data_IF_185587245665
#
_entry.id   IF_185587245665
#
_cell.length_a   1.000
_cell.length_b   1.000
_cell.length_c   1.000
_cell.angle_alpha   90.00
_cell.angle_beta   90.00
_cell.angle_gamma   90.00
#
_symmetry.space_group_name_H-M   'P 1'
#
loop_
_entity.id
_entity.type
_entity.pdbx_description
1 polymer ?
#
# COMPACT_ATOMS: atom_id res chain seq x y z
N UNK A 1 -13.41 -0.53 4.94
CA UNK A 1 -15.25 -0.78 4.44
C UNK A 1 -15.43 -1.36 3.26
N UNK A 2 -15.31 -0.72 1.96
CA UNK A 2 -15.54 -1.36 0.85
C UNK A 2 -14.60 -3.01 0.67
N UNK A 3 -13.63 -2.89 1.12
CA UNK A 3 -12.70 -3.95 1.36
C UNK A 3 -13.21 -5.36 1.91
N UNK A 4 -13.81 -5.07 2.95
CA UNK A 4 -14.39 -6.25 3.76
C UNK A 4 -15.74 -6.76 3.21
N UNK A 5 -16.46 -7.07 2.43
CA UNK A 5 -17.06 -7.29 1.58
C UNK A 5 -16.67 -7.91 0.22
N UNK A 6 -17.29 -9.12 -0.11
CA UNK A 6 -16.82 -9.85 -1.29
C UNK A 6 -17.93 -9.73 -2.23
N UNK A 7 -17.46 -9.08 -3.31
CA UNK A 7 -18.40 -8.44 -4.53
C UNK A 7 -19.44 -9.54 -5.28
N UNK A 8 -19.24 -10.72 -5.02
CA UNK A 8 -20.40 -11.57 -5.57
C UNK A 8 -21.55 -12.08 -4.44
N UNK A 9 -20.92 -11.81 -3.23
CA UNK A 9 -21.25 -12.49 -1.91
C UNK A 9 -22.07 -11.49 -0.98
N UNK A 10 -21.58 -10.29 -1.12
CA UNK A 10 -21.74 -9.07 -0.07
C UNK A 10 -21.24 -9.74 1.33
N UNK A 11 -21.01 -10.67 1.38
CA UNK A 11 -20.32 -11.12 3.17
C UNK A 11 -19.47 -10.97 2.94
N UNK A 12 -18.45 -10.24 4.51
CA UNK A 12 -17.94 -10.08 4.81
C UNK A 12 -16.58 -10.91 5.16
N UNK A 13 -15.85 -10.40 4.32
CA UNK A 13 -14.58 -12.02 4.16
C UNK A 13 -13.61 -11.46 5.29
N UNK A 14 -13.11 -10.72 4.96
CA UNK A 14 -12.15 -9.61 6.13
C UNK A 14 -12.09 -9.76 7.52
N UNK A 15 -13.40 -9.45 8.32
CA UNK A 15 -13.96 -9.73 9.44
C UNK A 15 -13.21 -10.64 10.53
N UNK A 16 -12.92 -11.98 10.35
CA UNK A 16 -12.38 -12.73 11.16
C UNK A 16 -10.89 -12.66 11.34
N UNK A 17 -10.22 -12.12 10.03
CA UNK A 17 -8.56 -11.84 10.09
C UNK A 17 -8.71 -9.84 10.83
N UNK A 18 -9.58 -9.35 10.52
CA UNK A 18 -9.08 -8.07 11.23
C UNK A 18 -9.67 -7.93 12.97
N UNK A 19 -10.23 -8.79 13.18
CA UNK A 19 -10.27 -9.41 14.77
C UNK A 19 -8.81 -9.67 15.23
N UNK A 20 -7.71 -10.66 14.64
CA UNK A 20 -6.59 -11.13 14.27
C UNK A 20 -5.43 -9.97 14.31
N UNK A 21 -6.03 -9.31 13.28
CA UNK A 21 -5.04 -8.43 13.67
C UNK A 21 -5.04 -7.44 15.01
N UNK A 22 -6.32 -6.99 15.29
CA UNK A 22 -6.33 -6.50 16.34
C UNK A 22 -5.84 -6.62 17.75
N UNK A 23 -6.57 -7.57 17.94
CA UNK A 23 -5.47 -9.08 18.74
C UNK A 23 -4.07 -8.95 18.98
N UNK A 24 -3.28 -9.02 18.04
CA UNK A 24 -1.92 -9.02 17.86
C UNK A 24 -1.45 -7.52 17.73
N UNK A 25 -2.39 -6.80 18.25
CA UNK A 25 -1.60 -4.90 18.32
C UNK A 25 -1.04 -4.71 17.16
N UNK A 26 -1.30 -5.15 15.84
CA UNK A 26 -0.88 -4.52 14.67
C UNK A 26 -2.07 -3.57 14.24
N UNK A 27 -3.01 -3.03 14.55
CA UNK A 27 -3.75 -2.21 14.57
C UNK A 27 -3.74 -0.87 14.88
N UNK A 28 -2.76 -0.97 16.25
CA UNK A 28 -2.22 -0.25 17.35
C UNK A 28 -0.62 0.43 17.04
N UNK A 29 -0.28 -0.38 16.57
CA UNK A 29 0.93 -0.10 15.98
C UNK A 29 1.04 0.60 14.55
N UNK A 30 0.21 0.48 14.02
CA UNK A 30 -0.02 1.53 12.72
C UNK A 30 -0.47 2.22 12.91
N UNK A 31 -1.51 2.78 13.95
CA UNK A 31 -2.07 4.33 14.50
C UNK A 31 -0.60 4.70 15.69
N UNK A 32 0.05 4.26 16.45
CA UNK A 32 1.44 4.75 16.32
C UNK A 32 2.14 5.30 15.25
N UNK A 33 2.07 4.69 14.57
CA UNK A 33 3.38 4.85 13.08
C UNK A 33 2.18 6.01 12.47
N UNK A 34 1.34 6.46 12.27
CA UNK A 34 0.31 7.63 11.77
C UNK A 34 0.11 8.98 12.83
N UNK A 35 0.59 8.44 13.99
CA UNK A 35 0.60 9.41 14.96
C UNK A 35 2.06 9.91 15.36
N UNK A 36 3.10 9.65 14.61
CA UNK A 36 4.59 9.89 14.37
C UNK A 36 5.10 9.05 16.13
N UNK A 37 4.75 8.44 16.57
CA UNK A 37 4.87 8.04 17.85
C UNK A 37 6.26 7.11 17.72
N UNK A 38 6.34 6.32 16.15
CA UNK A 38 7.42 5.22 15.95
C UNK A 38 7.69 6.05 14.45
N UNK A 39 8.83 5.59 14.56
CA UNK A 39 9.22 6.14 12.88
C UNK A 39 8.98 4.94 11.89
N UNK A 40 9.46 3.87 12.33
CA UNK A 40 9.65 1.97 11.71
C UNK A 40 8.78 1.08 12.59
N UNK A 41 8.12 0.56 11.61
CA UNK A 41 6.93 -1.01 11.82
C UNK A 41 7.76 -2.18 11.17
N UNK A 42 8.15 -3.09 11.68
CA UNK A 42 8.25 -4.49 10.98
C UNK A 42 6.87 -4.94 11.53
N UNK A 43 6.38 -5.64 10.39
CA UNK A 43 5.34 -6.04 10.69
C UNK A 43 5.64 -8.11 10.25
N UNK A 44 5.45 -9.05 10.66
CA UNK A 44 5.65 -10.48 10.85
C UNK A 44 4.77 -11.33 11.11
N UNK A 45 4.50 -11.95 9.61
CA UNK A 45 2.68 -12.46 10.16
C UNK A 45 2.84 -13.92 8.85
N UNK A 46 2.49 -14.80 9.34
CA UNK A 46 2.21 -16.25 8.73
C UNK A 46 1.96 -16.13 7.25
N UNK A 47 2.04 -17.03 6.02
CA UNK A 47 1.56 -16.48 4.95
C UNK A 47 -0.02 -16.68 5.41
N UNK A 48 -0.78 -15.90 4.21
CA UNK A 48 -2.42 -16.29 4.10
C UNK A 48 -3.08 -15.35 5.02
N UNK A 49 -2.78 -14.08 6.36
CA UNK A 49 -3.30 -13.63 7.45
C UNK A 49 -3.49 -12.60 6.42
N UNK A 50 -3.37 -11.88 5.46
CA UNK A 50 -3.94 -11.30 4.77
C UNK A 50 -3.08 -9.79 5.12
N UNK A 51 -1.47 -9.99 5.06
CA UNK A 51 -0.43 -8.87 5.25
C UNK A 51 -0.72 -7.79 3.52
N UNK A 52 -0.65 -8.21 2.59
CA UNK A 52 -0.76 -7.46 1.57
C UNK A 52 -2.37 -6.90 1.06
N UNK A 53 -3.14 -7.50 1.72
CA UNK A 53 -4.64 -6.52 1.88
C UNK A 53 -4.70 -5.65 3.14
N UNK A 54 -3.79 -5.61 3.66
CA UNK A 54 -3.80 -5.10 5.14
C UNK A 54 -2.98 -3.77 4.38
N UNK A 55 -1.68 -3.96 3.93
CA UNK A 55 -1.09 -3.12 3.10
C UNK A 55 -1.80 -1.84 1.98
N UNK A 56 -2.86 -2.68 1.38
CA UNK A 56 -4.32 -2.06 0.57
C UNK A 56 -4.44 -1.43 1.21
N UNK A 57 -5.56 -1.19 2.20
CA UNK A 57 -6.51 -0.38 3.12
C UNK A 57 -5.50 0.43 3.55
N UNK A 58 -4.37 0.22 4.11
CA UNK A 58 -3.56 1.29 4.98
C UNK A 58 -2.94 2.37 3.59
N UNK A 59 -2.33 2.15 2.93
CA UNK A 59 -2.13 2.72 2.05
C UNK A 59 -3.13 3.48 1.23
N UNK A 60 -4.08 3.42 0.92
CA UNK A 60 -5.38 3.97 0.27
C UNK A 60 -5.99 5.18 1.32
N UNK A 61 -5.78 4.75 2.99
CA UNK A 61 -6.22 5.83 3.66
C UNK A 61 -5.39 6.74 3.68
N UNK A 62 -3.67 6.51 3.95
CA UNK A 62 -2.80 6.65 3.99
C UNK A 62 -2.36 8.18 2.93
N UNK A 63 -2.84 7.85 1.85
CA UNK A 63 -2.40 8.91 1.09
C UNK A 63 -3.70 9.51 0.47
N UNK A 64 -4.84 9.56 1.37
CA UNK A 64 -6.19 9.99 1.65
C UNK A 64 -5.74 11.23 2.42
N UNK A 65 -5.28 10.75 3.78
CA UNK A 65 -4.89 11.81 4.60
C UNK A 65 -3.60 12.86 4.69
N UNK A 66 -3.09 12.00 3.84
CA UNK A 66 -1.46 12.63 3.57
C UNK A 66 -1.39 12.98 1.35
N UNK A 67 -2.16 13.65 1.34
CA UNK A 67 -2.20 13.69 -0.53
C UNK A 67 -1.08 14.64 -1.10
N UNK A 68 -0.37 15.40 -0.20
CA UNK A 68 0.41 16.41 -0.58
C UNK A 68 1.89 15.48 -0.15
N UNK A 69 2.30 14.27 0.29
CA UNK A 69 3.32 13.60 0.54
C UNK A 69 3.93 12.52 -0.57
N UNK A 70 4.83 12.61 -0.66
CA UNK A 70 5.61 11.55 -1.67
C UNK A 70 5.45 9.98 -0.86
N UNK A 71 4.81 8.94 -1.20
CA UNK A 71 5.11 8.22 -0.84
C UNK A 71 5.83 6.88 -1.70
N UNK A 72 6.28 5.69 -0.90
CA UNK A 72 6.80 4.79 -2.17
C UNK A 72 6.12 3.45 -0.99
N UNK A 73 5.79 2.81 -2.82
CA UNK A 73 5.31 1.13 -2.03
C UNK A 73 6.68 0.21 -3.23
N UNK A 74 7.11 -0.55 -2.53
CA UNK A 74 8.40 -1.62 -3.03
C UNK A 74 7.97 -3.04 -2.87
N UNK A 75 8.77 -3.82 -3.45
CA UNK A 75 8.25 -5.23 -3.49
C UNK A 75 9.94 -6.02 -4.40
N UNK A 76 9.83 -7.07 -3.87
CA UNK A 76 10.62 -7.68 -5.18
C UNK A 76 10.49 -8.39 -6.09
N UNK A 77 8.84 -7.96 -6.71
CA UNK A 77 8.70 -8.42 -7.88
C UNK A 77 7.21 -7.28 -8.18
N UNK A 78 7.53 -7.06 -9.76
CA UNK A 78 6.71 -6.28 -10.20
C UNK A 78 5.78 -6.62 -10.43
N UNK A 79 5.01 -7.84 -10.01
CA UNK A 79 3.94 -8.58 -10.12
C UNK A 79 2.97 -8.05 -9.21
N UNK A 80 3.81 -8.21 -7.94
CA UNK A 80 3.31 -7.90 -6.70
C UNK A 80 2.66 -6.32 -6.69
N UNK A 81 3.99 -5.19 -7.16
CA UNK A 81 3.75 -4.12 -7.23
C UNK A 81 2.31 -3.68 -8.09
N UNK A 82 2.24 -4.03 -9.10
CA UNK A 82 0.86 -3.84 -9.86
C UNK A 82 -0.20 -4.36 -9.38
N UNK A 83 0.13 -5.46 -8.94
CA UNK A 83 -1.39 -6.29 -7.93
C UNK A 83 -1.93 -5.05 -7.07
N UNK A 84 -1.12 -4.88 -5.89
CA UNK A 84 -1.62 -3.82 -5.10
C UNK A 84 -2.05 -2.25 -6.02
N UNK A 85 -1.30 -1.70 -6.73
CA UNK A 85 -1.54 -0.71 -7.82
C UNK A 85 -2.73 -0.98 -8.45
N UNK A 86 -2.89 -1.42 -9.09
CA UNK A 86 -4.88 -2.08 -9.36
C UNK A 86 -5.73 -2.15 -8.04
N UNK A 87 -5.37 -2.80 -7.06
CA UNK A 87 -6.20 -2.35 -6.06
C UNK A 87 -6.65 -1.60 -5.30
N UNK A 88 -5.48 -0.96 -5.23
CA UNK A 88 -5.78 1.01 -4.64
C UNK A 88 -6.62 1.94 -5.61
N UNK A 89 -6.37 1.40 -7.25
CA UNK A 89 -6.70 2.08 -8.05
C UNK A 89 -7.97 1.78 -8.19
N UNK A 90 -8.62 1.11 -7.16
CA UNK A 90 -10.16 0.63 -7.31
C UNK A 90 -10.46 0.91 -6.33
N UNK A 91 -9.84 0.86 -5.16
CA UNK A 91 -10.39 1.47 -3.74
C UNK A 91 -10.91 2.90 -3.82
N UNK A 92 -9.66 3.65 -4.50
CA UNK A 92 -10.14 5.16 -4.62
C UNK A 92 -11.24 5.30 -5.92
N UNK A 93 -11.33 4.35 -6.78
CA UNK A 93 -12.60 4.47 -7.72
C UNK A 93 -12.11 5.00 -8.86
N UNK A 94 -10.67 4.81 -8.97
CA UNK A 94 -10.60 4.66 -10.59
C UNK A 94 -10.95 4.34 -11.95
N UNK A 95 -10.99 2.65 -11.15
CA UNK A 95 -11.48 1.28 -11.86
C UNK A 95 -12.81 1.11 -11.51
N UNK A 96 -13.51 1.71 -11.33
CA UNK A 96 -15.48 1.71 -11.11
C UNK A 96 -16.14 1.30 -11.93
N UNK A 97 -16.76 0.15 -12.67
CA UNK A 97 -17.28 0.00 -13.85
C UNK A 97 -18.82 1.18 -13.49
N UNK A 98 -19.42 1.61 -14.40
CA UNK A 98 -20.93 2.33 -14.28
C UNK A 98 -22.05 1.56 -14.02
N UNK A 99 -22.40 1.41 -12.87
CA UNK A 99 -23.47 1.03 -12.24
C UNK A 99 -22.96 -0.06 -11.02
N UNK A 100 -21.37 0.25 -10.50
CA UNK A 100 -21.14 -0.83 -9.33
C UNK A 100 -21.62 0.37 -8.17
N UNK A 101 -22.40 -0.59 -7.67
CA UNK A 101 -23.00 0.70 -6.46
C UNK A 101 -21.79 0.18 -4.64
N UNK A 102 -21.16 1.19 -4.66
CA UNK A 102 -20.33 1.11 -3.19
C UNK A 102 -21.52 1.27 -2.71
N UNK A 103 -21.59 0.89 -1.03
CA UNK A 103 -21.82 1.60 0.03
C UNK A 103 -21.54 2.90 0.77
N UNK A 104 -20.25 2.92 0.54
CA UNK A 104 -18.96 4.08 0.52
C UNK A 104 -18.05 4.17 -0.08
N UNK A 105 -18.45 4.96 -1.02
CA UNK A 105 -16.45 5.16 -1.38
C UNK A 105 -15.52 6.11 -1.30
N UNK A 106 -14.28 5.71 -1.81
CA UNK A 106 -13.56 6.50 -0.87
C UNK A 106 -13.50 8.46 -1.00
N UNK A 107 -14.14 8.79 -1.76
CA UNK A 107 -14.15 10.07 -2.09
C UNK A 107 -15.65 10.27 -0.71
N UNK A 108 -16.23 9.68 -0.26
CA UNK A 108 -16.95 10.15 0.42
C UNK A 108 -16.39 10.37 1.79
N UNK A 109 -15.19 9.47 2.41
CA UNK A 109 -14.50 9.70 2.84
C UNK A 109 -12.96 10.82 2.77
N UNK A 110 -13.01 10.93 1.73
CA UNK A 110 -11.88 12.13 1.36
C UNK A 110 -12.35 12.96 -0.01
N UNK A 111 -13.42 13.74 0.87
CA UNK A 111 -14.27 14.62 -0.34
C UNK A 111 -13.14 15.93 -1.34
N UNK A 112 -12.76 16.54 -0.56
CA UNK A 112 -11.51 17.16 -0.53
C UNK A 112 -10.30 16.79 -1.61
N UNK A 113 -9.89 15.36 -1.49
CA UNK A 113 -8.82 15.35 -2.48
C UNK A 113 -9.16 14.59 -3.78
N UNK A 114 -9.03 15.45 -4.49
CA UNK A 114 -8.98 15.08 -6.33
C UNK A 114 -8.07 13.99 -6.53
N UNK A 115 -8.58 13.28 -7.44
CA UNK A 115 -7.91 12.25 -8.08
C UNK A 115 -7.32 13.32 -9.30
N UNK A 116 -5.99 13.24 -9.47
CA UNK A 116 -5.25 14.52 -10.37
C UNK A 116 -5.06 13.47 -11.95
N UNK A 117 -4.23 12.42 -11.77
CA UNK A 117 -3.65 11.82 -12.39
C UNK A 117 -3.48 10.36 -11.99
N UNK A 118 -3.53 9.00 -13.04
CA UNK A 118 -3.07 7.91 -12.82
C UNK A 118 -2.65 7.36 -13.84
N UNK A 119 -1.55 7.23 -13.58
CA UNK A 119 -0.50 6.14 -14.98
C UNK A 119 -0.09 4.89 -14.81
N UNK A 120 -0.85 4.46 -15.37
CA UNK A 120 -0.76 2.92 -15.15
C UNK A 120 0.63 2.39 -16.00
N UNK A 121 1.11 2.60 -16.75
CA UNK A 121 2.58 2.65 -17.27
C UNK A 121 3.62 2.55 -16.27
N UNK A 122 3.40 3.89 -14.99
CA UNK A 122 4.59 3.99 -14.70
C UNK A 122 3.98 3.68 -13.09
N UNK A 123 2.84 2.91 -12.77
CA UNK A 123 2.18 2.78 -11.37
C UNK A 123 2.16 4.06 -10.55
N UNK A 124 1.98 4.84 -10.98
CA UNK A 124 1.61 5.99 -9.79
C UNK A 124 0.57 6.49 -10.03
N UNK A 125 0.26 7.29 -8.79
CA UNK A 125 -1.24 7.99 -8.53
C UNK A 125 -0.83 9.20 -7.69
N UNK A 126 -1.30 10.29 -8.40
CA UNK A 126 -1.08 11.65 -8.29
C UNK A 126 -2.54 11.87 -7.70
N UNK A 127 -2.63 12.08 -6.45
CA UNK A 127 -3.66 13.18 -5.63
C UNK A 127 -3.66 14.60 -5.33
N UNK A 128 -4.52 15.78 -4.84
CA UNK A 128 -4.68 16.67 -4.70
C UNK A 128 -4.13 17.33 -6.08
N UNK A 129 -3.25 18.48 -5.31
CA UNK A 129 -3.09 19.40 -6.93
C UNK A 129 -1.74 19.26 -7.51
N UNK A 130 -1.23 19.73 -8.68
CA UNK A 130 -0.44 19.79 -9.24
C UNK A 130 0.50 19.44 -8.70
N UNK A 131 1.85 18.68 -8.52
CA UNK A 131 3.24 18.37 -8.09
C UNK A 131 4.41 17.80 -8.92
N UNK A 132 5.22 18.04 -8.24
CA UNK A 132 6.50 17.24 -9.37
C UNK A 132 6.64 15.89 -9.01
N UNK A 133 6.16 15.71 -7.77
CA UNK A 133 6.52 14.26 -7.59
C UNK A 133 4.90 13.60 -7.34
N UNK A 134 5.01 11.91 -6.92
CA UNK A 134 3.80 11.85 -7.35
C UNK A 134 3.23 11.50 -5.78
N UNK A 135 1.73 10.90 -5.24
CA UNK A 135 1.35 10.51 -4.30
C UNK A 135 1.99 9.32 -3.65
N UNK A 136 1.55 8.68 -4.86
CA UNK A 136 2.28 7.00 -4.73
C UNK A 136 2.69 6.80 -5.94
N UNK A 137 4.32 6.05 -5.79
CA UNK A 137 4.77 5.16 -6.76
C UNK A 137 4.86 3.90 -6.25
N UNK A 138 4.85 2.94 -7.13
CA UNK A 138 4.75 1.77 -6.73
C UNK A 138 6.54 1.02 -7.43
N UNK A 139 7.23 0.35 -6.68
CA UNK A 139 8.67 0.01 -7.60
C UNK A 139 8.85 -1.37 -7.24
N UNK A 140 9.37 -2.73 -8.05
CA UNK A 140 10.07 -3.53 -7.50
C UNK A 140 11.61 -2.79 -7.50
N UNK A 141 11.88 -3.81 -6.41
CA UNK A 141 13.52 -3.27 -6.05
C UNK A 141 14.45 -4.08 -7.03
N UNK A 142 14.84 -3.18 -7.84
CA UNK A 142 16.32 -3.73 -8.65
C UNK A 142 17.54 -2.39 -9.26
N UNK A 143 18.73 -2.73 -8.70
CA UNK A 143 19.47 -2.09 -9.13
C UNK A 143 19.65 -0.90 -10.16
N UNK A 144 19.00 -0.89 -10.85
CA UNK A 144 18.68 0.43 -12.12
C UNK A 144 18.04 1.72 -11.35
N UNK A 145 16.96 1.41 -10.52
CA UNK A 145 16.41 2.44 -10.19
C UNK A 145 16.57 3.33 -8.18
N UNK A 146 17.83 3.12 -8.40
CA UNK A 146 18.34 3.65 -6.91
C UNK A 146 18.18 5.34 -7.45
N UNK A 147 17.79 6.04 -6.52
CA UNK A 147 18.32 7.64 -6.63
C UNK A 147 16.87 7.89 -7.38
N UNK A 148 15.98 7.86 -8.16
CA UNK A 148 15.23 8.24 -9.03
C UNK A 148 13.54 8.63 -8.26
N UNK A 149 13.62 7.57 -6.97
CA UNK A 149 12.15 7.81 -6.39
C UNK A 149 12.35 8.39 -5.11
N UNK A 150 11.77 8.98 -4.82
CA UNK A 150 11.49 10.18 -3.74
C UNK A 150 10.49 9.17 -2.40
N UNK A 151 10.76 9.42 -1.76
CA UNK A 151 9.65 8.94 -0.52
C UNK A 151 9.54 9.97 1.01
N UNK A 152 8.78 11.19 0.82
CA UNK A 152 8.65 11.88 2.12
C UNK A 152 8.22 11.49 3.16
N UNK A 153 7.12 10.71 3.20
CA UNK A 153 6.01 10.51 3.66
C UNK A 153 6.27 9.11 4.29
N UNK A 154 5.66 7.80 3.31
CA UNK A 154 5.99 6.70 3.69
C UNK A 154 6.80 5.99 2.77
N UNK A 155 7.48 4.98 3.24
CA UNK A 155 8.14 3.76 2.62
C UNK A 155 7.52 2.34 3.37
N UNK A 156 6.93 1.61 2.44
CA UNK A 156 6.12 0.57 2.54
C UNK A 156 6.76 -0.50 1.65
N UNK A 157 7.17 -1.40 2.68
CA UNK A 157 8.38 -2.43 1.65
C UNK A 157 7.22 -3.88 1.98
N UNK A 158 7.20 -4.51 0.83
CA UNK A 158 6.21 -5.93 1.30
C UNK A 158 7.20 -6.70 0.64
N UNK A 159 7.38 -7.83 1.11
CA UNK A 159 8.04 -9.22 0.82
C UNK A 159 9.45 -8.85 -0.07
N UNK A 160 10.73 -8.30 0.30
CA UNK A 160 11.37 -7.13 -0.57
C UNK A 160 12.62 -8.72 -1.07
N UNK A 161 12.79 -9.84 -0.36
CA UNK A 161 13.55 -10.85 -1.01
C UNK A 161 12.43 -11.85 -1.56
N UNK A 162 12.80 -12.36 -2.64
CA UNK A 162 12.40 -13.70 -3.42
C UNK A 162 12.06 -15.06 -3.03
N UNK A 163 13.43 -15.37 -1.44
CA UNK A 163 13.40 -16.72 -1.18
C UNK A 163 14.65 -16.92 -0.53
N UNK A 164 14.86 -17.49 0.39
CA UNK A 164 15.98 -17.66 1.55
C UNK A 164 16.96 -17.81 0.88
N UNK A 165 17.11 -18.24 -0.49
CA UNK A 165 18.71 -18.07 -1.41
C UNK A 165 19.05 -16.61 -1.63
N UNK A 166 18.15 -15.95 -1.62
CA UNK A 166 18.92 -14.47 -2.01
C UNK A 166 18.53 -13.28 -0.63
N UNK A 167 18.53 -14.24 0.57
CA UNK A 167 18.14 -13.20 1.58
C UNK A 167 19.75 -13.81 2.22
N UNK A 168 20.51 -14.48 1.66
CA UNK A 168 21.37 -15.11 2.27
C UNK A 168 22.75 -14.67 1.79
N UNK A 169 22.06 -13.96 0.52
CA UNK A 169 22.88 -13.85 -0.58
C UNK A 169 23.45 -12.03 0.22
N UNK A 170 22.11 -11.50 0.43
CA UNK A 170 22.71 -10.36 0.98
C UNK A 170 23.39 -10.49 2.18
N UNK A 171 22.98 -11.25 3.22
CA UNK A 171 24.34 -11.44 4.30
C UNK A 171 25.86 -11.53 4.05
N UNK A 172 26.10 -12.25 2.93
CA UNK A 172 27.15 -12.45 2.69
C UNK A 172 28.06 -10.86 1.95
N UNK A 173 27.51 -9.90 1.22
CA UNK A 173 27.98 -9.18 1.09
C UNK A 173 27.99 -8.20 1.77
N UNK A 174 27.42 -8.08 3.06
CA UNK A 174 27.38 -7.08 4.51
C UNK A 174 29.16 -7.45 5.12
N UNK A 175 29.04 -9.11 5.30
CA UNK A 175 30.38 -9.94 5.71
C UNK A 175 31.87 -9.08 5.49
N UNK A 176 31.87 -8.55 4.42
CA UNK A 176 33.08 -8.36 3.29
C UNK A 176 32.91 -6.68 3.69
N UNK A 177 32.54 -5.61 4.35
CA UNK A 177 32.82 -4.60 4.56
C UNK A 177 33.08 -4.03 6.63
#
# INVERSE_FOLDING_TARGET
IYLERDRDTEERFYLPRREQLRKHGIVQALQQLIDDEIDILSISCPPGIGKTTLAEMFLSGWIGWNPDLCNLFSSHSGHVTRMVYDVICNIIGVGLKPGQVAEYRWRDIFPDVPIENVNAKEETINLGKFKPFKSITFRALGASQTGVTRAEGLLYCDDLCSGIEEALRSEEHTSEL
#
